data_IF_515779081664
#
_entry.id   IF_515779081664
#
_cell.length_a   1.000
_cell.length_b   1.000
_cell.length_c   1.000
_cell.angle_alpha   90.00
_cell.angle_beta   90.00
_cell.angle_gamma   90.00
#
_symmetry.space_group_name_H-M   'P 1'
#
loop_
_entity.id
_entity.type
_entity.pdbx_description
1 polymer ?
#
# COMPACT_ATOMS: atom_id res chain seq x y z
N UNK A 1 -8.63 17.26 4.68
CA UNK A 1 -8.50 18.26 5.98
C UNK A 1 -9.33 19.37 5.90
N UNK A 2 -9.22 20.40 5.07
CA UNK A 2 -9.89 21.72 5.00
C UNK A 2 -11.01 21.73 4.83
N UNK A 3 -11.40 20.98 3.95
CA UNK A 3 -12.88 20.45 3.71
C UNK A 3 -13.99 19.91 4.83
N UNK A 4 -13.18 18.96 5.52
CA UNK A 4 -13.69 18.07 6.34
C UNK A 4 -13.51 19.07 7.68
N UNK A 5 -13.25 19.62 8.08
CA UNK A 5 -12.88 20.96 9.16
C UNK A 5 -14.03 22.05 8.59
N UNK A 6 -14.02 22.67 7.66
CA UNK A 6 -15.26 23.44 7.42
C UNK A 6 -16.96 22.86 7.31
N UNK A 7 -16.86 21.66 6.82
CA UNK A 7 -18.03 20.63 6.94
C UNK A 7 -18.67 20.83 8.10
N UNK A 8 -17.52 19.69 8.74
CA UNK A 8 -17.82 19.55 10.10
C UNK A 8 -18.71 18.36 10.41
N UNK A 9 -19.02 17.39 9.81
CA UNK A 9 -20.12 16.42 9.70
C UNK A 9 -20.92 16.05 10.93
N UNK A 10 -19.87 15.78 11.76
CA UNK A 10 -20.60 15.97 13.46
C UNK A 10 -20.29 16.97 14.54
N UNK A 11 -20.09 18.39 14.00
CA UNK A 11 -19.66 19.45 14.30
C UNK A 11 -20.62 19.38 16.15
N UNK A 12 -21.73 18.94 16.41
CA UNK A 12 -22.10 18.92 17.59
C UNK A 12 -22.44 17.72 18.35
N UNK A 13 -21.87 16.92 17.80
CA UNK A 13 -21.73 15.77 19.03
C UNK A 13 -20.59 14.96 18.88
N UNK A 14 -20.52 15.54 20.76
CA UNK A 14 -19.22 15.14 21.01
C UNK A 14 -18.72 13.40 20.58
N UNK A 15 -17.82 13.08 19.79
CA UNK A 15 -17.14 11.80 19.07
C UNK A 15 -16.46 11.50 20.19
N UNK A 16 -16.86 10.67 21.16
CA UNK A 16 -16.05 9.97 22.13
C UNK A 16 -15.55 9.19 20.88
N UNK A 17 -14.37 9.21 21.15
CA UNK A 17 -13.12 8.11 20.39
C UNK A 17 -13.76 6.59 21.21
N UNK A 18 -14.96 6.38 20.84
CA UNK A 18 -15.31 4.89 21.31
C UNK A 18 -14.30 4.31 20.34
N UNK A 19 -13.67 3.53 20.80
CA UNK A 19 -12.87 2.34 20.28
C UNK A 19 -14.45 1.28 20.20
N UNK A 20 -13.73 1.01 18.76
CA UNK A 20 -15.76 0.53 18.45
C UNK A 20 -16.19 -0.45 19.29
N UNK A 21 -17.22 -0.85 19.56
CA UNK A 21 -17.50 -1.78 20.87
C UNK A 21 -17.54 -3.45 19.81
N UNK A 22 -18.05 -3.02 18.84
CA UNK A 22 -18.46 -3.99 18.09
C UNK A 22 -17.41 -4.36 16.60
N UNK A 23 -16.06 -3.45 16.78
CA UNK A 23 -15.43 -3.96 15.09
C UNK A 23 -15.14 -5.67 15.39
N UNK A 24 -15.83 -6.68 14.20
CA UNK A 24 -15.78 -7.50 13.68
C UNK A 24 -14.00 -7.65 13.78
N UNK A 25 -13.64 -8.96 13.67
CA UNK A 25 -12.33 -9.52 13.52
C UNK A 25 -11.43 -8.79 11.90
N UNK A 26 -12.92 -9.22 10.78
CA UNK A 26 -12.75 -8.67 9.88
C UNK A 26 -12.34 -7.25 9.66
N UNK A 27 -12.94 -6.21 10.04
CA UNK A 27 -12.17 -5.28 10.09
C UNK A 27 -11.43 -4.65 10.93
N UNK A 28 -11.15 -5.48 11.82
CA UNK A 28 -9.57 -5.45 12.22
C UNK A 28 -8.17 -5.54 11.65
N UNK A 29 -8.72 -6.97 10.91
CA UNK A 29 -7.87 -7.51 10.08
C UNK A 29 -7.60 -6.48 8.49
N UNK A 30 -8.41 -5.89 8.14
CA UNK A 30 -8.80 -5.01 6.74
C UNK A 30 -7.54 -3.80 7.42
N UNK A 31 -8.28 -3.47 8.47
CA UNK A 31 -7.57 -1.93 8.91
C UNK A 31 -5.58 -2.19 9.13
N UNK A 32 -5.69 -3.47 9.93
CA UNK A 32 -4.06 -3.76 9.91
C UNK A 32 -3.48 -3.84 8.32
N UNK A 33 -3.95 -4.39 7.30
CA UNK A 33 -3.54 -4.78 6.13
C UNK A 33 -3.41 -3.51 5.84
N UNK A 34 -4.30 -2.50 5.85
CA UNK A 34 -4.75 -1.00 5.16
C UNK A 34 -3.03 -0.27 5.76
N UNK A 35 -2.83 -0.21 6.77
CA UNK A 35 -1.07 0.73 7.56
C UNK A 35 -0.63 -0.31 6.86
N UNK A 36 0.26 -1.83 6.48
CA UNK A 36 0.58 -2.67 5.87
C UNK A 36 1.19 -1.85 4.83
N UNK A 37 -0.06 -1.45 3.84
CA UNK A 37 0.15 -1.13 2.62
C UNK A 37 0.79 0.19 2.57
N UNK A 38 -0.16 1.07 3.14
CA UNK A 38 0.13 2.32 3.56
C UNK A 38 2.11 2.87 3.87
N UNK A 39 2.74 1.57 4.07
CA UNK A 39 4.27 1.87 4.53
C UNK A 39 4.94 0.80 3.37
N UNK A 40 4.46 0.09 2.06
CA UNK A 40 4.66 -0.03 1.93
C UNK A 40 5.58 0.22 0.73
N UNK A 41 6.75 1.08 0.33
CA UNK A 41 7.87 1.56 -0.45
C UNK A 41 8.88 0.86 -1.30
N UNK A 42 9.28 -0.49 -0.77
CA UNK A 42 10.09 -1.32 -0.87
C UNK A 42 10.73 -1.62 -2.36
N UNK A 43 9.60 -1.50 -3.27
CA UNK A 43 10.05 -1.91 -4.76
C UNK A 43 10.96 -1.01 -5.13
N UNK A 44 10.80 0.43 -4.63
CA UNK A 44 11.77 1.57 -5.04
C UNK A 44 13.04 1.68 -4.28
N UNK A 45 13.49 0.82 -3.15
CA UNK A 45 14.79 1.19 -2.85
C UNK A 45 15.68 0.95 -3.38
N UNK A 46 15.56 -0.56 -4.28
CA UNK A 46 17.08 -0.83 -4.69
C UNK A 46 17.18 0.51 -5.68
N UNK A 47 16.16 0.92 -6.48
CA UNK A 47 16.37 1.93 -7.67
C UNK A 47 16.74 3.31 -6.53
N UNK A 48 16.13 3.88 -6.17
CA UNK A 48 16.79 5.15 -5.11
C UNK A 48 18.12 4.77 -4.90
N UNK A 49 18.63 3.83 -3.99
CA UNK A 49 20.04 3.59 -3.12
C UNK A 49 21.12 3.35 -4.10
N UNK A 50 20.94 2.90 -5.45
CA UNK A 50 21.40 3.18 -6.76
C UNK A 50 21.63 4.29 -7.73
N UNK A 51 20.17 5.34 -7.01
CA UNK A 51 20.95 6.88 -7.96
C UNK A 51 21.68 7.33 -6.51
N UNK A 52 21.72 7.32 -5.64
CA UNK A 52 22.47 8.11 -4.08
C UNK A 52 24.09 8.11 -4.67
N UNK A 53 24.39 9.48 -4.62
CA UNK A 53 25.82 9.88 -4.93
C UNK A 53 26.60 8.80 -3.43
N UNK A 54 26.01 9.11 -2.33
CA UNK A 54 26.86 7.80 -1.18
C UNK A 54 25.60 6.75 -0.50
N UNK A 55 25.48 5.58 -1.13
CA UNK A 55 24.43 4.53 -0.86
C UNK A 55 24.22 4.08 0.61
N UNK A 56 25.32 4.71 1.38
CA UNK A 56 25.50 4.51 2.72
C UNK A 56 24.44 5.40 3.55
N UNK A 57 24.23 6.27 2.94
CA UNK A 57 23.19 7.51 3.83
C UNK A 57 22.08 6.92 3.59
N UNK A 58 21.43 6.22 2.69
CA UNK A 58 20.26 5.59 2.73
C UNK A 58 19.21 5.57 3.82
N UNK A 59 20.13 4.60 5.16
CA UNK A 59 19.33 4.70 6.10
C UNK A 59 18.65 5.97 6.57
N UNK A 60 19.39 7.06 6.85
CA UNK A 60 19.52 8.00 7.09
C UNK A 60 18.27 8.55 6.34
N UNK A 61 18.18 8.39 4.62
CA UNK A 61 16.82 9.31 4.71
C UNK A 61 15.78 8.43 4.47
N UNK A 62 15.61 7.10 4.77
CA UNK A 62 14.97 6.53 4.49
C UNK A 62 13.91 6.58 5.97
N UNK A 63 14.65 6.92 7.61
CA UNK A 63 14.27 7.34 8.84
C UNK A 63 13.63 9.01 8.94
N UNK A 64 13.85 9.73 8.17
CA UNK A 64 13.63 11.13 7.89
C UNK A 64 12.13 10.86 6.98
N UNK A 65 12.11 10.02 5.84
CA UNK A 65 10.85 9.81 4.83
C UNK A 65 9.91 9.20 6.00
N UNK A 66 10.29 8.03 6.43
CA UNK A 66 9.46 7.49 7.62
C UNK A 66 8.81 8.11 8.81
N UNK A 67 9.83 9.15 9.24
CA UNK A 67 9.19 10.10 10.41
C UNK A 67 8.00 11.17 9.90
N UNK A 68 8.47 11.37 8.50
CA UNK A 68 7.43 12.79 7.78
C UNK A 68 6.07 11.90 7.42
N UNK A 69 5.97 10.58 7.31
CA UNK A 69 4.59 9.81 6.32
C UNK A 69 4.84 9.80 7.57
N UNK A 70 4.88 8.97 9.16
CA UNK A 70 4.12 8.52 10.05
C UNK A 70 3.79 9.71 10.65
N UNK A 71 3.93 10.91 10.62
CA UNK A 71 3.81 12.21 11.48
C UNK A 71 2.67 12.33 10.69
N UNK A 72 2.51 12.85 9.46
CA UNK A 72 1.40 13.18 8.27
C UNK A 72 0.52 12.24 7.99
N UNK A 73 0.79 11.11 8.14
CA UNK A 73 -0.85 9.41 8.34
C UNK A 73 -1.19 10.11 9.59
N UNK A 74 -0.56 10.44 10.84
CA UNK A 74 -1.32 10.19 12.10
C UNK A 74 -2.39 11.94 12.04
N UNK A 75 -1.55 12.83 11.26
CA UNK A 75 -2.55 14.27 12.35
C UNK A 75 -3.00 13.90 11.26
N UNK A 76 -3.17 13.61 9.84
CA UNK A 76 -4.69 13.56 8.73
C UNK A 76 -5.67 12.56 9.49
N UNK A 77 -5.22 11.51 9.80
CA UNK A 77 -6.22 10.11 10.73
C UNK A 77 -6.68 10.72 11.55
N UNK A 78 -5.97 11.55 12.55
CA UNK A 78 -6.74 12.01 13.91
C UNK A 78 -7.65 13.42 13.18
N UNK A 79 -7.28 14.45 12.57
CA UNK A 79 -8.15 15.11 12.43
C UNK A 79 -9.41 14.80 11.66
N UNK A 80 -9.25 13.77 10.36
CA UNK A 80 -10.36 13.26 9.70
C UNK A 80 -11.35 12.57 10.81
N UNK A 81 -10.80 11.89 11.81
CA UNK A 81 -11.75 11.15 12.50
C UNK A 81 -12.36 11.93 13.63
N UNK A 82 -11.74 13.10 14.11
CA UNK A 82 -12.13 13.94 15.04
C UNK A 82 -13.83 14.77 14.25
N UNK A 83 -13.63 14.72 12.95
CA UNK A 83 -14.74 16.07 12.93
C UNK A 83 -15.38 15.15 11.77
N UNK A 84 -15.40 14.15 11.08
CA UNK A 84 -16.22 13.25 10.41
C UNK A 84 -16.23 11.95 10.79
N UNK A 85 -16.29 11.22 12.27
CA UNK A 85 -16.62 10.23 13.28
C UNK A 85 -15.98 9.00 12.91
N UNK A 86 -16.99 8.28 12.64
CA UNK A 86 -16.82 6.65 12.96
C UNK A 86 -17.26 5.93 11.25
N UNK A 87 -18.50 6.98 10.32
CA UNK A 87 -19.02 7.05 9.06
C UNK A 87 -18.17 7.60 8.09
N UNK A 88 -16.35 7.70 8.09
CA UNK A 88 -15.40 7.99 7.06
C UNK A 88 -15.52 6.91 6.01
N UNK A 89 -16.27 7.31 4.74
CA UNK A 89 -16.22 6.52 3.71
C UNK A 89 -14.27 6.49 2.99
N UNK A 90 -14.42 4.91 2.68
CA UNK A 90 -13.00 5.30 1.68
C UNK A 90 -12.94 5.70 0.18
N UNK A 91 -12.26 5.73 -0.21
CA UNK A 91 -11.58 7.07 -0.08
C UNK A 91 -11.91 7.73 1.27
N UNK A 92 -11.33 8.56 2.15
CA UNK A 92 -11.78 10.02 3.06
C UNK A 92 -12.32 10.79 2.10
N UNK A 93 -11.35 11.04 0.84
CA UNK A 93 -12.11 12.55 0.25
C UNK A 93 -13.71 11.87 0.20
N UNK A 94 -14.46 10.97 -0.80
CA UNK A 94 -15.53 10.87 -0.44
C UNK A 94 -16.44 11.20 0.48
N UNK A 95 -15.74 11.35 1.87
CA UNK A 95 -16.74 11.79 3.18
C UNK A 95 -17.44 13.38 2.87
N UNK A 96 -16.41 13.86 1.94
CA UNK A 96 -17.12 15.27 1.81
C UNK A 96 -18.31 15.73 1.37
N UNK A 97 -18.76 17.02 1.13
CA UNK A 97 -19.71 17.10 0.35
C UNK A 97 -19.48 17.33 -0.98
N UNK A 98 -20.72 17.09 -2.09
CA UNK A 98 -20.49 16.79 -3.24
C UNK A 98 -19.52 18.03 -4.55
N UNK A 99 -20.22 19.25 -3.66
CA UNK A 99 -19.06 20.38 -4.59
C UNK A 99 -17.26 20.23 -4.31
N UNK A 100 -17.46 19.98 -2.65
CA UNK A 100 -15.77 19.75 -2.58
C UNK A 100 -15.48 18.61 -2.67
N UNK A 101 -16.03 17.69 -2.50
CA UNK A 101 -15.67 16.35 -3.64
C UNK A 101 -15.07 16.35 -4.61
N UNK A 102 -15.62 16.88 -6.08
CA UNK A 102 -15.06 16.97 -7.49
C UNK A 102 -14.22 18.32 -6.97
N UNK A 103 -13.64 19.38 -6.58
CA UNK A 103 -12.89 19.97 -5.81
C UNK A 103 -11.43 19.38 -6.06
N UNK A 104 -11.51 18.50 -4.50
CA UNK A 104 -10.37 17.70 -4.19
C UNK A 104 -10.01 16.96 -4.95
N UNK A 105 -10.99 16.62 -5.60
CA UNK A 105 -11.03 15.03 -7.02
C UNK A 105 -9.81 15.27 -8.07
N UNK A 106 -10.57 16.86 -8.74
CA UNK A 106 -9.83 17.51 -9.70
C UNK A 106 -7.79 17.95 -9.30
N UNK A 107 -7.95 18.30 -7.92
CA UNK A 107 -6.63 18.35 -7.81
C UNK A 107 -6.00 17.20 -7.26
N UNK A 108 -6.57 16.14 -6.85
CA UNK A 108 -5.89 14.64 -6.48
C UNK A 108 -5.43 14.31 -7.91
N UNK A 109 -5.93 14.13 -8.53
CA UNK A 109 -6.28 13.32 -10.07
C UNK A 109 -5.04 13.51 -10.71
N UNK A 110 -4.29 14.54 -10.91
CA UNK A 110 -2.53 14.51 -11.74
C UNK A 110 -1.67 14.12 -10.35
N UNK A 111 -1.77 14.03 -9.56
CA UNK A 111 -1.00 13.14 -8.16
C UNK A 111 -1.57 11.82 -8.31
N UNK A 112 -2.41 11.12 -8.43
CA UNK A 112 -3.15 9.63 -8.69
C UNK A 112 -2.43 9.45 -9.64
N UNK A 113 -2.32 9.88 -10.98
CA UNK A 113 -2.13 9.42 -11.72
C UNK A 113 -0.14 8.98 -12.02
N UNK A 114 0.28 10.11 -11.68
CA UNK A 114 1.65 10.26 -11.33
C UNK A 114 2.20 9.13 -10.40
N UNK A 115 1.18 8.97 -9.46
CA UNK A 115 1.68 7.59 -8.76
C UNK A 115 1.74 6.20 -9.36
N UNK A 116 0.41 6.35 -10.28
CA UNK A 116 0.17 4.74 -10.79
C UNK A 116 1.14 4.81 -11.87
N UNK A 117 1.29 5.81 -12.77
CA UNK A 117 2.34 5.77 -13.76
C UNK A 117 4.04 5.06 -13.23
N UNK A 118 4.10 6.06 -12.26
CA UNK A 118 5.99 5.52 -11.56
C UNK A 118 5.87 4.14 -10.86
N UNK A 119 4.79 3.87 -10.16
CA UNK A 119 4.91 2.24 -10.07
C UNK A 119 4.40 1.66 -11.15
N UNK A 120 3.57 1.28 -12.32
CA UNK A 120 3.92 0.73 -13.52
C UNK A 120 5.36 1.22 -14.23
N UNK A 121 5.75 2.12 -14.28
CA UNK A 121 7.21 2.05 -14.49
C UNK A 121 8.41 1.67 -13.98
N UNK A 122 8.48 1.77 -12.75
CA UNK A 122 9.38 0.57 -11.86
C UNK A 122 8.87 -0.75 -12.19
N UNK A 123 7.85 -1.24 -12.38
CA UNK A 123 7.59 -2.91 -12.63
C UNK A 123 7.52 -2.67 -14.35
N UNK A 124 7.13 -2.21 -15.00
CA UNK A 124 7.88 -2.21 -16.78
C UNK A 124 9.60 -2.55 -17.00
N UNK A 125 10.11 -1.56 -15.95
CA UNK A 125 11.19 -1.50 -16.19
C UNK A 125 11.92 -2.84 -15.26
N UNK A 126 11.72 -3.04 -14.43
CA UNK A 126 11.85 -4.38 -13.96
C UNK A 126 11.87 -5.87 -14.47
N UNK A 127 11.33 -5.91 -15.25
CA UNK A 127 10.59 -6.99 -16.47
C UNK A 127 12.03 -6.95 -17.59
N UNK A 128 11.16 -5.23 -17.82
CA UNK A 128 12.33 -5.00 -19.29
C UNK A 128 13.74 -5.77 -19.11
N UNK A 129 14.57 -5.00 -18.07
CA UNK A 129 16.00 -5.17 -17.64
C UNK A 129 16.26 -6.78 -17.51
N UNK A 130 15.41 -7.78 -16.86
CA UNK A 130 15.33 -8.96 -16.77
C UNK A 130 15.03 -9.61 -18.06
N UNK A 131 14.41 -9.09 -19.04
CA UNK A 131 14.23 -9.97 -20.77
C UNK A 131 15.49 -10.02 -21.08
N UNK A 132 15.94 -8.63 -21.17
CA UNK A 132 17.06 -8.35 -22.18
C UNK A 132 18.63 -8.32 -21.66
N UNK A 133 18.73 -8.88 -20.21
CA UNK A 133 19.79 -8.75 -19.80
C UNK A 133 20.36 -9.65 -20.62
N UNK A 134 21.94 -9.30 -20.68
CA UNK A 134 23.15 -9.61 -21.75
C UNK A 134 22.90 -9.09 -23.07
N UNK A 135 21.97 -8.27 -23.85
CA UNK A 135 21.46 -8.15 -24.79
C UNK A 135 22.12 -6.90 -24.97
N UNK A 136 22.28 -6.34 -26.39
CA UNK A 136 22.32 -4.64 -26.81
C UNK A 136 21.19 -3.83 -27.05
N UNK A 137 19.97 -4.88 -27.11
CA UNK A 137 18.56 -4.00 -27.20
C UNK A 137 18.45 -2.99 -26.52
N UNK A 138 18.41 -2.95 -24.97
CA UNK A 138 18.45 -1.84 -24.16
C UNK A 138 19.17 -0.10 -24.68
N UNK A 139 19.93 -0.68 -24.92
CA UNK A 139 20.43 0.79 -25.90
C UNK A 139 20.25 1.01 -26.82
N UNK A 140 19.74 0.42 -27.76
CA UNK A 140 19.38 0.69 -29.09
C UNK A 140 17.62 0.88 -29.20
N UNK A 141 17.71 2.06 -30.07
CA UNK A 141 16.34 2.71 -30.93
C UNK A 141 15.65 2.04 -31.49
N UNK A 142 15.93 0.63 -31.91
CA UNK A 142 14.89 -0.20 -32.85
C UNK A 142 13.13 0.02 -32.33
N UNK A 143 13.12 -0.83 -33.62
CA UNK A 143 11.32 -1.12 -33.36
C UNK A 143 11.26 -2.55 -32.34
N UNK A 144 12.30 -3.11 -32.75
CA UNK A 144 12.15 -4.37 -31.33
C UNK A 144 12.22 -3.57 -29.78
N UNK A 145 13.50 -2.61 -29.62
CA UNK A 145 13.24 -2.56 -27.91
C UNK A 145 12.52 -1.36 -27.89
N UNK A 146 11.81 -0.92 -28.47
CA UNK A 146 10.43 0.39 -28.41
C UNK A 146 9.30 -0.35 -28.21
N UNK A 147 9.18 -1.54 -29.40
CA UNK A 147 7.58 -2.12 -29.27
C UNK A 147 7.74 -3.12 -28.49
N UNK A 148 9.00 -3.82 -27.98
CA UNK A 148 8.82 -4.53 -26.60
C UNK A 148 8.61 -3.70 -25.26
N UNK A 149 9.05 -2.79 -25.25
CA UNK A 149 8.21 -1.41 -24.71
C UNK A 149 7.14 -1.08 -24.23
N UNK A 150 6.71 -0.98 -24.90
CA UNK A 150 5.19 -0.47 -25.24
C UNK A 150 4.28 -1.58 -25.17
N UNK A 151 4.68 -2.98 -25.59
CA UNK A 151 3.80 -4.25 -25.30
C UNK A 151 3.84 -4.25 -24.14
N UNK A 152 5.25 -4.16 -23.06
CA UNK A 152 4.71 -4.66 -21.78
C UNK A 152 3.96 -3.64 -20.90
N UNK A 153 4.01 -1.98 -21.52
CA UNK A 153 3.55 -1.19 -20.64
C UNK A 153 2.00 -1.24 -21.16
N UNK A 154 1.34 -1.71 -22.02
CA UNK A 154 -0.05 -2.05 -22.14
C UNK A 154 -0.46 -3.10 -21.63
N UNK A 155 0.28 -4.49 -21.51
CA UNK A 155 -0.03 -5.26 -20.82
C UNK A 155 0.03 -5.64 -19.58
N UNK A 156 0.76 -4.62 -18.81
CA UNK A 156 0.65 -4.22 -17.36
C UNK A 156 -0.82 -3.25 -17.20
N UNK A 157 -0.89 -3.00 -18.20
CA UNK A 157 -2.32 -1.38 -18.04
C UNK A 157 -3.52 -2.35 -18.47
N UNK A 158 -3.42 -3.42 -19.32
CA UNK A 158 -4.82 -3.94 -19.11
C UNK A 158 -5.28 -5.35 -17.96
N UNK A 159 -3.74 -5.34 -17.61
CA UNK A 159 -4.06 -7.07 -16.27
C UNK A 159 -4.62 -5.68 -14.58
N UNK A 160 -3.84 -4.52 -14.80
CA UNK A 160 -4.35 -3.48 -13.67
C UNK A 160 -5.88 -2.97 -14.54
N UNK A 161 -6.01 -2.85 -15.01
CA UNK A 161 -8.03 -2.61 -15.89
C UNK A 161 -8.54 -3.95 -15.06
N UNK A 162 -8.11 -4.40 -15.67
CA UNK A 162 -8.93 -6.04 -15.60
C UNK A 162 -9.37 -6.07 -13.72
N UNK A 163 -8.29 -6.07 -12.67
CA UNK A 163 -8.08 -6.03 -11.69
C UNK A 163 -9.11 -5.30 -10.78
N UNK A 164 -9.32 -4.08 -11.29
CA UNK A 164 -9.50 -2.90 -10.81
C UNK A 164 -11.30 -2.84 -10.90
N UNK A 165 -11.95 -3.63 -12.15
CA UNK A 165 -13.28 -3.43 -12.39
C UNK A 165 -13.69 -5.38 -11.85
N UNK A 166 -12.27 -5.94 -11.41
CA UNK A 166 -13.39 -7.64 -10.55
C UNK A 166 -13.53 -7.21 -9.32
N UNK A 167 -12.63 -6.47 -8.75
CA UNK A 167 -12.76 -5.88 -7.14
C UNK A 167 -13.13 -4.42 -7.11
N UNK A 168 -14.62 -4.31 -6.94
CA UNK A 168 -15.31 -2.90 -6.77
C UNK A 168 -15.06 -2.27 -5.38
N UNK A 169 -14.64 -2.75 -4.66
CA UNK A 169 -14.34 -2.03 -3.38
C UNK A 169 -12.89 -1.57 -3.24
N UNK A 170 -12.33 -0.78 -2.99
CA UNK A 170 -11.07 -0.01 -3.01
C UNK A 170 -9.96 -0.39 -1.50
N UNK A 171 -10.94 -0.77 -0.45
CA UNK A 171 -10.31 -0.96 1.04
C UNK A 171 -10.32 -2.84 0.64
N UNK A 172 -11.30 -3.24 0.03
CA UNK A 172 -10.79 -4.53 0.00
C UNK A 172 -9.92 -5.07 -0.76
N UNK A 173 -9.56 -4.31 -2.15
CA UNK A 173 -8.33 -4.63 -2.73
C UNK A 173 -6.94 -3.97 -2.44
N UNK A 174 -6.75 -3.40 -1.50
CA UNK A 174 -5.74 -2.64 -0.49
C UNK A 174 -5.80 -3.78 0.35
N UNK A 175 -6.75 -4.53 0.80
CA UNK A 175 -6.31 -5.33 2.15
C UNK A 175 -5.50 -6.70 1.24
N UNK A 176 -6.09 -6.87 0.56
CA UNK A 176 -5.54 -8.55 -0.34
C UNK A 176 -4.47 -8.22 -0.71
N UNK A 177 -3.95 -6.99 -1.28
CA UNK A 177 -2.26 -6.47 -1.47
C UNK A 177 -1.52 -6.53 -0.45
N UNK A 178 -2.49 -5.51 0.41
CA UNK A 178 -1.62 -5.30 2.00
C UNK A 178 -0.87 -6.67 2.66
N UNK A 179 -2.24 -7.63 2.49
CA UNK A 179 -2.29 -9.10 3.15
C UNK A 179 -1.31 -9.85 2.58
N UNK A 180 -1.47 -10.57 0.80
CA UNK A 180 -0.66 -10.95 -0.08
C UNK A 180 0.52 -10.48 0.18
N UNK A 181 0.82 -9.57 -0.67
CA UNK A 181 2.25 -8.97 -1.46
C UNK A 181 3.09 -8.22 -0.23
N UNK A 182 2.38 -7.32 0.47
CA UNK A 182 3.23 -5.91 1.04
C UNK A 182 3.67 -6.28 2.41
N UNK A 183 2.80 -7.23 3.04
CA UNK A 183 3.54 -7.85 4.40
C UNK A 183 4.46 -8.64 4.38
N UNK A 184 4.59 -9.48 3.04
CA UNK A 184 5.74 -10.77 3.32
C UNK A 184 6.85 -9.99 2.55
N UNK A 185 6.91 -8.42 1.50
CA UNK A 185 7.86 -8.09 0.92
C UNK A 185 8.69 -6.91 2.11
N UNK A 186 7.44 -6.81 2.98
CA UNK A 186 7.77 -5.72 4.07
C UNK A 186 8.28 -6.17 5.23
N UNK A 187 7.79 -7.42 5.49
CA UNK A 187 8.44 -8.04 7.31
C UNK A 187 9.15 -9.58 7.06
N UNK A 188 7.76 -10.31 6.03
CA UNK A 188 8.75 -11.82 6.03
C UNK A 188 9.82 -11.67 5.02
N UNK A 189 9.68 -11.89 3.94
CA UNK A 189 11.12 -11.77 3.53
C UNK A 189 12.66 -10.76 4.08
N UNK A 190 12.68 -9.84 4.60
CA UNK A 190 12.93 -9.01 5.49
C UNK A 190 13.62 -10.09 6.80
N UNK A 191 12.77 -10.40 7.42
CA UNK A 191 13.33 -10.91 8.65
C UNK A 191 13.48 -12.65 8.77
N UNK A 192 13.32 -13.51 7.41
CA UNK A 192 13.83 -14.69 6.88
C UNK A 192 15.35 -13.75 6.50
N UNK A 193 15.99 -13.37 5.87
CA UNK A 193 17.00 -13.17 5.16
C UNK A 193 18.20 -12.49 5.94
N UNK A 194 17.44 -11.76 7.47
CA UNK A 194 17.96 -11.25 8.36
C UNK A 194 18.54 -12.66 9.14
N UNK A 195 17.64 -13.65 9.47
CA UNK A 195 17.98 -15.08 9.85
C UNK A 195 19.14 -15.55 9.31
N UNK A 196 18.52 -16.08 7.89
CA UNK A 196 19.88 -16.42 7.07
C UNK A 196 21.35 -16.08 7.22
N UNK A 197 21.34 -14.45 6.82
CA UNK A 197 22.57 -13.90 6.91
C UNK A 197 23.10 -14.35 8.37
N UNK A 198 22.37 -14.37 9.39
CA UNK A 198 22.90 -14.52 11.03
C UNK A 198 22.86 -15.73 10.96
N UNK A 199 22.50 -16.45 10.68
CA UNK A 199 22.72 -18.30 10.86
C UNK A 199 23.18 -19.03 11.82
N UNK A 200 24.95 -18.56 11.41
CA UNK A 200 26.16 -18.88 12.66
C UNK A 200 25.73 -17.86 13.96
N UNK A 201 25.44 -16.96 13.89
CA UNK A 201 25.51 -16.14 14.96
C UNK A 201 24.11 -15.52 15.75
N UNK A 202 23.69 -16.53 16.00
CA UNK A 202 22.15 -16.48 16.22
C UNK A 202 21.84 -16.02 17.64
N UNK A 203 23.18 -16.68 18.62
CA UNK A 203 22.87 -16.69 20.12
C UNK A 203 24.24 -16.57 20.18
N UNK A 204 24.92 -15.73 19.77
CA UNK A 204 26.47 -15.71 20.42
C UNK A 204 26.28 -14.64 21.42
N UNK A 205 25.59 -13.43 21.38
CA UNK A 205 25.46 -12.19 22.08
C UNK A 205 24.00 -11.64 22.29
N UNK A 206 23.75 -11.75 23.82
CA UNK A 206 22.43 -11.03 24.54
C UNK A 206 21.82 -10.34 23.35
N UNK A 207 22.56 -9.38 23.18
CA UNK A 207 21.77 -8.16 21.77
C UNK A 207 21.63 -9.15 20.49
N UNK A 208 21.92 -9.72 19.99
CA UNK A 208 22.10 -10.79 18.92
C UNK A 208 21.00 -11.74 19.22
N UNK A 209 21.16 -12.28 20.56
CA UNK A 209 19.53 -13.26 20.87
C UNK A 209 18.12 -12.31 20.72
N UNK A 210 18.50 -11.17 21.52
CA UNK A 210 17.38 -10.24 21.43
C UNK A 210 16.80 -10.02 19.80
N UNK A 211 17.78 -9.37 18.71
CA UNK A 211 17.11 -9.45 17.18
C UNK A 211 16.68 -10.81 16.69
N UNK A 212 17.44 -11.58 17.33
CA UNK A 212 16.93 -13.07 16.87
C UNK A 212 15.29 -13.54 16.99
N UNK A 213 14.78 -12.97 18.56
CA UNK A 213 13.48 -13.01 18.84
C UNK A 213 12.97 -11.92 18.13
N UNK A 214 13.28 -10.85 18.09
CA UNK A 214 12.36 -9.89 17.58
C UNK A 214 12.54 -10.31 15.95
N UNK A 215 13.20 -10.40 15.06
CA UNK A 215 12.55 -11.16 13.58
C UNK A 215 12.16 -12.70 13.56
N UNK A 216 12.28 -13.58 14.28
CA UNK A 216 11.06 -14.57 14.66
C UNK A 216 9.72 -14.24 14.81
N UNK A 217 9.32 -13.29 15.98
CA UNK A 217 8.49 -12.09 15.88
C UNK A 217 7.43 -11.89 14.65
N UNK A 218 8.42 -11.20 14.30
CA UNK A 218 8.19 -10.19 13.18
C UNK A 218 7.29 -10.92 11.90
N UNK A 219 8.57 -12.24 11.60
CA UNK A 219 8.25 -13.80 10.34
C UNK A 219 6.63 -13.69 11.19
N UNK A 220 6.57 -14.16 12.40
CA UNK A 220 4.83 -14.65 12.45
C UNK A 220 3.84 -13.60 12.10
N UNK A 221 4.12 -12.58 12.58
CA UNK A 221 3.16 -11.52 12.36
C UNK A 221 2.95 -11.21 10.81
N UNK A 222 4.33 -11.20 10.22
CA UNK A 222 3.58 -11.36 8.98
C UNK A 222 2.66 -12.77 8.46
N UNK A 223 2.89 -13.92 8.90
CA UNK A 223 2.50 -14.89 8.39
C UNK A 223 1.30 -14.76 8.89
N UNK A 224 0.69 -14.52 10.22
CA UNK A 224 -1.00 -14.13 10.71
C UNK A 224 -1.42 -12.93 10.31
N UNK A 225 -0.59 -11.81 9.62
CA UNK A 225 -1.22 -10.63 9.24
C UNK A 225 -1.60 -11.26 7.71
N UNK A 226 -1.01 -11.90 7.31
CA UNK A 226 -1.73 -12.61 5.49
C UNK A 226 -3.02 -13.31 5.81
N UNK A 227 -1.90 -14.42 6.91
CA UNK A 227 -3.65 -15.49 7.11
C UNK A 227 -4.83 -14.90 7.03
N UNK A 228 -5.05 -13.67 8.17
CA UNK A 228 -6.39 -13.16 8.34
C UNK A 228 -6.63 -11.86 7.80
N UNK A 229 -5.53 -11.50 7.19
CA UNK A 229 -5.80 -9.81 6.03
C UNK A 229 -6.74 -10.61 5.09
N UNK A 230 -6.09 -11.98 3.99
CA UNK A 230 -6.90 -12.52 2.96
C UNK A 230 -7.69 -13.42 3.21
N UNK A 231 -8.21 -13.45 4.52
CA UNK A 231 -9.25 -14.32 4.62
C UNK A 231 -10.72 -12.93 4.98
N UNK A 232 -10.25 -11.85 5.83
CA UNK A 232 -10.97 -10.38 5.78
C UNK A 232 -11.60 -10.58 4.58
N UNK A 233 -10.45 -9.94 3.36
CA UNK A 233 -10.70 -9.60 2.04
C UNK A 233 -11.94 -10.51 1.23
N UNK A 234 -11.29 -11.36 1.58
CA UNK A 234 -12.31 -12.36 0.75
C UNK A 234 -13.59 -12.34 1.24
N UNK A 235 -13.24 -12.66 2.50
CA UNK A 235 -14.62 -12.45 3.07
C UNK A 235 -15.99 -11.31 2.69
N UNK A 236 -15.04 -10.27 2.96
CA UNK A 236 -16.30 -9.10 2.19
C UNK A 236 -16.12 -9.06 0.92
N UNK A 237 -15.45 -9.64 -0.12
CA UNK A 237 -15.45 -9.59 -1.35
C UNK A 237 -16.90 -10.85 -1.45
N UNK A 238 -17.01 -12.01 -0.84
CA UNK A 238 -18.20 -12.94 -1.23
C UNK A 238 -19.43 -12.14 -0.40
N UNK A 239 -19.48 -11.59 0.41
CA UNK A 239 -21.02 -10.31 1.22
C UNK A 239 -21.20 -9.44 -0.27
N UNK A 240 -20.41 -8.94 -0.46
CA UNK A 240 -20.47 -7.72 -1.42
C UNK A 240 -20.90 -8.17 -2.65
N UNK A 241 -20.14 -9.38 -3.33
CA UNK A 241 -20.80 -10.22 -4.97
C UNK A 241 -22.02 -10.61 -4.52
N UNK A 242 -22.67 -10.46 -3.53
CA UNK A 242 -23.85 -10.87 -3.52
C UNK A 242 -24.94 -10.12 -4.01
N UNK A 243 -24.70 -8.78 -3.76
CA UNK A 243 -25.21 -7.26 -4.00
C UNK A 243 -24.96 -6.47 -5.61
N UNK A 244 -23.46 -7.05 -5.67
CA UNK A 244 -22.98 -6.29 -6.82
C UNK A 244 -22.35 -7.19 -7.86
N UNK A 245 -22.67 -7.21 -9.10
CA UNK A 245 -21.95 -7.58 -10.19
C UNK A 245 -20.20 -6.86 -10.54
N UNK A 246 -19.20 -7.97 -11.08
CA UNK A 246 -18.32 -6.85 -11.39
C UNK A 246 -18.57 -6.47 -12.81
N UNK A 247 -18.03 -5.38 -12.95
CA UNK A 247 -18.14 -4.83 -14.22
C UNK A 247 -19.25 -4.00 -14.38
N UNK A 248 -19.92 -3.40 -13.22
CA UNK A 248 -21.51 -3.08 -13.02
C UNK A 248 -21.82 -1.50 -13.34
N UNK A 249 -20.03 -0.90 -13.38
CA UNK A 249 -20.32 0.52 -13.29
C UNK A 249 -20.72 1.80 -12.19
N UNK A 250 -20.99 0.48 -11.12
CA UNK A 250 -21.06 1.54 -9.95
C UNK A 250 -20.43 2.04 -8.94
N UNK A 251 -20.78 3.17 -8.43
CA UNK A 251 -20.06 3.87 -7.22
C UNK A 251 -19.25 2.89 -6.46
N UNK A 252 -17.84 3.19 -6.30
CA UNK A 252 -17.28 2.58 -5.32
C UNK A 252 -16.98 3.04 -3.52
N UNK A 253 -18.34 3.72 -3.37
CA UNK A 253 -18.32 4.91 -2.69
C UNK A 253 -19.42 4.29 -1.59
#
# INVERSE_FOLDING_TARGET
MIAIGIVRPNAHTAVLVVAAKDTSLQNYALGISNIVISFTGHTAYFSFISELRKPEDFPKSLALLQTLCVTAYVVVAVVIYAYAGNTVASPALSSTTPTVRKVAYGVAIPTIVVAGVVNAHVCVKNIYVRMWRGTKVMHQTNLKSVGSWVGLVIVCHIIAFIIANAIPVFNDLLGILGALLCTWFSLGIPAVFWLSMNRTRLFLNWSKSSLTVLNVIIFLISLVSCGLGTWASFKSIVEFSSNRKPFSCATNA
#
